data_IF_804378597347
#
_entry.id   IF_804378597347
#
_cell.length_a   1.000
_cell.length_b   1.000
_cell.length_c   1.000
_cell.angle_alpha   90.00
_cell.angle_beta   90.00
_cell.angle_gamma   90.00
#
_symmetry.space_group_name_H-M   'P 1'
#
loop_
_entity.id
_entity.type
_entity.pdbx_description
1 polymer ?
#
# COMPACT_ATOMS: atom_id res chain seq x y z
N UNK A 1 47.35 -9.79 -29.72
CA UNK A 1 46.62 -10.16 -28.41
C UNK A 1 46.61 -8.87 -27.41
N UNK A 2 44.92 -8.29 -27.90
CA UNK A 2 44.57 -7.11 -27.35
C UNK A 2 43.41 -7.96 -26.16
N UNK A 3 43.31 -8.05 -24.58
CA UNK A 3 42.36 -8.72 -24.06
C UNK A 3 40.86 -9.09 -24.65
N UNK A 4 40.44 -10.33 -24.61
CA UNK A 4 39.03 -10.91 -24.23
C UNK A 4 38.43 -10.15 -23.23
N UNK A 5 39.11 -9.35 -22.40
CA UNK A 5 38.15 -9.26 -21.26
C UNK A 5 37.09 -8.03 -21.09
N UNK A 6 37.58 -6.78 -22.20
CA UNK A 6 36.48 -5.66 -22.40
C UNK A 6 35.11 -6.10 -23.41
N UNK A 7 34.98 -6.98 -24.36
CA UNK A 7 34.12 -7.56 -24.58
C UNK A 7 32.68 -8.42 -23.86
N UNK A 8 33.62 -9.07 -22.69
CA UNK A 8 33.14 -9.80 -21.53
C UNK A 8 32.09 -8.98 -21.08
N UNK A 9 32.30 -7.35 -20.56
CA UNK A 9 32.11 -6.25 -19.78
C UNK A 9 31.04 -5.90 -20.86
N UNK A 10 30.99 -5.35 -21.98
CA UNK A 10 30.07 -5.48 -23.36
C UNK A 10 28.43 -5.89 -22.72
N UNK A 11 28.67 -7.65 -23.66
CA UNK A 11 27.64 -8.20 -23.52
C UNK A 11 26.88 -8.37 -22.21
N UNK A 12 27.58 -8.24 -20.92
CA UNK A 12 27.15 -8.16 -19.85
C UNK A 12 26.35 -6.96 -19.41
N UNK A 13 26.99 -6.11 -20.10
CA UNK A 13 26.19 -4.61 -19.94
C UNK A 13 24.40 -4.28 -20.73
N UNK A 14 24.73 -5.48 -22.06
CA UNK A 14 23.65 -5.22 -22.53
C UNK A 14 22.48 -6.06 -22.09
N UNK A 15 22.85 -7.44 -21.73
CA UNK A 15 21.78 -8.42 -20.82
C UNK A 15 21.67 -7.51 -19.49
N UNK A 16 22.64 -6.60 -19.33
CA UNK A 16 21.86 -5.97 -17.93
C UNK A 16 20.48 -4.92 -18.40
N UNK A 17 20.97 -4.15 -19.24
CA UNK A 17 19.87 -3.07 -20.08
C UNK A 17 18.55 -3.59 -20.49
N UNK A 18 18.61 -4.93 -21.12
CA UNK A 18 17.49 -5.86 -21.74
C UNK A 18 16.62 -6.49 -20.22
N UNK A 19 17.72 -6.68 -18.94
CA UNK A 19 17.29 -7.11 -17.65
C UNK A 19 16.76 -6.83 -16.58
N UNK A 20 17.26 -5.10 -16.47
CA UNK A 20 17.04 -4.10 -15.30
C UNK A 20 16.24 -3.27 -15.39
N UNK A 21 14.79 -3.47 -14.90
CA UNK A 21 13.93 -2.08 -14.79
C UNK A 21 14.70 -0.93 -14.51
N UNK A 22 15.71 -0.67 -13.38
CA UNK A 22 16.23 0.78 -13.33
C UNK A 22 17.11 0.63 -14.37
N UNK A 23 17.43 0.48 -15.39
CA UNK A 23 18.50 0.79 -16.37
C UNK A 23 17.15 1.25 -17.64
N UNK A 24 16.22 0.73 -18.01
CA UNK A 24 15.23 1.48 -18.49
C UNK A 24 14.41 2.93 -18.06
N UNK A 25 14.13 3.17 -16.81
CA UNK A 25 13.94 3.91 -16.34
C UNK A 25 14.57 5.63 -16.96
N UNK A 26 16.26 5.00 -16.87
CA UNK A 26 17.61 5.81 -16.80
C UNK A 26 16.94 6.42 -18.16
N UNK A 27 16.86 5.77 -19.50
CA UNK A 27 16.57 6.20 -20.93
C UNK A 27 15.07 6.61 -20.62
N UNK A 28 14.19 6.80 -20.23
CA UNK A 28 12.75 7.12 -20.05
C UNK A 28 13.08 8.63 -19.31
N UNK A 29 13.61 8.88 -18.56
CA UNK A 29 13.15 10.29 -17.88
C UNK A 29 14.45 11.53 -18.39
N UNK A 30 15.32 10.98 -19.13
CA UNK A 30 16.64 11.71 -20.03
C UNK A 30 16.15 11.63 -21.33
N UNK A 31 15.95 12.70 -21.89
CA UNK A 31 15.70 13.43 -23.31
C UNK A 31 16.34 13.05 -24.55
N UNK A 32 16.91 11.26 -24.29
CA UNK A 32 17.88 10.76 -25.31
C UNK A 32 17.77 10.04 -26.75
N UNK A 33 17.97 10.85 -26.98
CA UNK A 33 17.13 10.83 -28.49
C UNK A 33 17.70 9.25 -29.42
N UNK A 34 18.64 8.44 -28.89
CA UNK A 34 19.34 7.33 -29.51
C UNK A 34 20.75 7.18 -28.93
N UNK A 35 20.94 5.87 -28.73
CA UNK A 35 22.77 5.64 -28.41
C UNK A 35 22.57 4.79 -29.50
N UNK A 36 24.01 5.14 -30.27
CA UNK A 36 24.10 4.26 -31.27
C UNK A 36 25.94 3.68 -30.84
N UNK A 37 25.80 2.27 -30.93
CA UNK A 37 26.99 1.75 -30.59
C UNK A 37 28.07 1.20 -32.16
N UNK A 38 28.78 1.74 -32.07
CA UNK A 38 29.79 1.53 -33.14
C UNK A 38 30.88 0.95 -32.85
N UNK A 39 31.02 -0.46 -33.17
CA UNK A 39 32.45 -1.20 -32.91
C UNK A 39 33.36 -0.90 -33.93
N UNK A 40 35.06 -1.13 -33.81
CA UNK A 40 35.38 -0.94 -32.68
C UNK A 40 36.77 -0.04 -33.02
N UNK A 41 36.96 1.10 -32.35
CA UNK A 41 37.51 1.94 -31.89
C UNK A 41 36.75 3.42 -30.90
N UNK A 42 36.88 2.96 -29.95
CA UNK A 42 37.29 4.09 -28.59
C UNK A 42 36.22 4.84 -28.76
N UNK A 43 34.93 5.01 -27.41
CA UNK A 43 33.96 5.98 -27.07
C UNK A 43 34.36 7.29 -27.71
N UNK A 44 34.00 7.89 -28.50
CA UNK A 44 33.90 9.61 -28.19
C UNK A 44 32.13 10.18 -27.88
N UNK A 45 32.23 10.40 -26.40
CA UNK A 45 31.30 11.53 -26.34
C UNK A 45 29.86 11.54 -26.22
N UNK A 46 29.59 10.88 -25.17
CA UNK A 46 27.99 11.22 -25.09
C UNK A 46 27.23 12.32 -24.64
N UNK A 47 26.92 13.13 -25.76
CA UNK A 47 26.16 14.54 -25.54
C UNK A 47 24.98 14.62 -25.04
N UNK A 48 24.78 15.08 -23.80
CA UNK A 48 23.66 15.55 -23.13
C UNK A 48 23.49 16.55 -23.37
N UNK A 49 22.33 17.63 -23.29
CA UNK A 49 21.89 18.69 -23.55
C UNK A 49 23.37 19.91 -23.54
N UNK A 50 24.52 19.82 -24.61
CA UNK A 50 25.47 21.07 -24.89
C UNK A 50 26.57 20.63 -23.23
N UNK A 51 26.38 19.89 -22.56
CA UNK A 51 27.06 19.49 -21.61
C UNK A 51 28.32 18.52 -21.64
N UNK A 52 29.49 18.10 -22.03
CA UNK A 52 30.33 17.05 -22.54
C UNK A 52 30.51 16.38 -20.92
N UNK A 53 30.27 15.77 -20.38
CA UNK A 53 30.63 14.75 -19.25
C UNK A 53 31.20 13.14 -19.87
N UNK A 54 32.44 12.91 -19.07
CA UNK A 54 33.13 12.44 -19.34
C UNK A 54 33.56 10.89 -18.05
N UNK A 55 32.94 10.76 -17.20
CA UNK A 55 32.89 9.93 -15.90
C UNK A 55 31.52 9.32 -15.94
N UNK A 56 31.98 8.08 -15.76
CA UNK A 56 30.37 7.13 -15.13
C UNK A 56 30.05 7.94 -13.65
N UNK A 57 30.84 8.63 -12.90
CA UNK A 57 30.54 9.07 -11.46
C UNK A 57 29.11 10.47 -11.29
N UNK A 58 28.96 10.81 -13.02
CA UNK A 58 27.81 12.06 -13.37
C UNK A 58 27.37 11.61 -13.57
N UNK A 59 27.01 10.30 -14.47
CA UNK A 59 25.72 9.10 -14.75
C UNK A 59 25.50 8.84 -13.34
N UNK A 60 26.20 8.41 -12.52
CA UNK A 60 25.33 7.87 -11.43
C UNK A 60 25.07 9.35 -10.22
N UNK A 61 25.57 10.10 -10.46
CA UNK A 61 24.97 11.32 -9.71
C UNK A 61 23.81 11.96 -10.25
N UNK A 62 23.46 12.02 -11.67
CA UNK A 62 22.39 12.24 -12.45
C UNK A 62 20.82 11.12 -12.48
N UNK A 63 21.67 9.77 -12.45
CA UNK A 63 20.59 8.77 -12.08
C UNK A 63 19.66 8.90 -10.32
N UNK A 64 20.38 9.36 -9.49
CA UNK A 64 19.37 9.53 -8.18
C UNK A 64 18.85 10.89 -8.01
N UNK A 65 19.09 11.81 -8.87
CA UNK A 65 18.54 13.20 -8.87
C UNK A 65 17.38 12.94 -9.53
N UNK A 66 17.61 11.41 -10.50
CA UNK A 66 15.93 11.69 -11.51
C UNK A 66 15.35 10.58 -11.33
N UNK A 67 15.57 9.49 -10.08
CA UNK A 67 14.79 9.01 -9.61
C UNK A 67 14.67 9.33 -7.79
N UNK A 68 14.17 9.83 -7.14
CA UNK A 68 14.00 10.58 -6.20
C UNK A 68 12.69 9.46 -5.22
N UNK A 69 13.36 8.43 -5.21
CA UNK A 69 12.28 7.42 -4.59
C UNK A 69 12.79 7.82 -3.02
N UNK A 70 11.88 8.25 -2.63
CA UNK A 70 11.97 8.26 -0.74
C UNK A 70 12.21 7.01 -0.24
N UNK A 71 12.73 7.12 0.95
CA UNK A 71 13.26 6.39 1.52
C UNK A 71 11.75 6.27 2.49
N UNK A 72 11.40 4.80 3.34
CA UNK A 72 10.61 4.54 4.31
C UNK A 72 10.71 5.50 5.54
N UNK A 73 9.80 6.40 5.86
CA UNK A 73 10.20 7.25 7.27
C UNK A 73 10.73 5.92 8.61
N UNK A 74 11.98 6.79 9.40
CA UNK A 74 12.26 6.07 10.48
C UNK A 74 11.02 5.91 11.58
N UNK A 75 9.79 7.01 11.87
CA UNK A 75 8.91 6.70 12.40
C UNK A 75 8.05 7.27 11.29
N UNK A 76 6.64 7.04 11.37
CA UNK A 76 5.63 6.68 10.79
C UNK A 76 4.54 7.51 10.84
N UNK A 77 4.14 8.81 10.51
CA UNK A 77 2.73 8.76 10.80
C UNK A 77 2.21 9.23 9.51
N UNK A 78 1.32 7.85 9.29
CA UNK A 78 0.72 7.75 7.89
C UNK A 78 -0.71 8.23 7.82
N UNK A 79 -1.34 8.26 6.56
CA UNK A 79 -2.50 7.85 6.37
C UNK A 79 -2.93 7.66 4.76
N UNK A 80 -4.14 7.12 4.95
CA UNK A 80 -5.11 7.07 3.40
C UNK A 80 -5.53 7.84 3.18
N UNK A 81 -5.62 8.43 2.00
CA UNK A 81 -6.28 9.91 1.06
C UNK A 81 -6.01 9.49 -0.54
N UNK A 82 -7.77 10.17 -0.27
CA UNK A 82 -8.54 9.73 -2.14
C UNK A 82 -9.25 8.68 -2.10
N UNK A 83 -9.78 8.24 -1.16
CA UNK A 83 -11.02 6.95 -1.78
C UNK A 83 -12.19 7.66 -2.19
N UNK A 84 -12.34 8.93 -2.57
CA UNK A 84 -13.28 8.95 -3.18
C UNK A 84 -13.43 8.05 -5.00
N UNK A 85 -14.92 8.30 -5.57
CA UNK A 85 -16.08 8.64 -5.28
C UNK A 85 -16.44 8.24 -4.14
N UNK A 86 -16.37 6.76 -3.23
CA UNK A 86 -16.90 6.06 -2.33
C UNK A 86 -16.55 6.71 -1.17
N UNK A 87 -15.67 7.65 -0.45
CA UNK A 87 -15.26 7.57 0.59
C UNK A 87 -15.34 10.14 0.75
N UNK A 88 -15.00 10.25 1.61
CA UNK A 88 -14.90 11.60 1.32
C UNK A 88 -13.68 12.57 0.35
N UNK A 89 -14.13 13.81 -0.38
CA UNK A 89 -13.70 14.33 -1.45
C UNK A 89 -12.46 14.87 -0.83
N UNK A 90 -10.88 14.24 -1.39
CA UNK A 90 -9.98 15.26 -1.02
C UNK A 90 -9.68 16.44 -0.79
N UNK A 91 -9.26 16.77 0.35
CA UNK A 91 -8.39 18.00 0.68
C UNK A 91 -7.03 18.59 -0.45
N UNK A 92 -6.73 19.48 -0.38
CA UNK A 92 -5.29 20.03 -1.44
C UNK A 92 -4.05 19.74 -0.63
N UNK A 93 -3.14 19.08 -1.04
CA UNK A 93 -1.77 17.97 -0.38
C UNK A 93 -1.43 19.60 0.64
N UNK A 94 -1.19 20.88 0.16
CA UNK A 94 -1.05 22.20 1.18
C UNK A 94 -1.37 22.13 2.34
N UNK A 95 -2.64 21.72 2.14
CA UNK A 95 -3.84 21.75 3.58
C UNK A 95 -3.55 20.40 4.51
N UNK A 96 -2.67 19.56 4.29
CA UNK A 96 -2.35 18.50 5.25
C UNK A 96 -0.98 19.27 6.31
N UNK A 97 -1.15 18.30 7.34
CA UNK A 97 -0.51 18.50 8.28
C UNK A 97 1.21 18.25 8.03
N UNK A 98 2.33 18.97 8.43
CA UNK A 98 3.75 18.26 7.83
C UNK A 98 4.18 17.41 8.46
N UNK A 99 3.45 17.08 9.45
CA UNK A 99 3.82 15.55 10.49
C UNK A 99 3.33 14.97 10.06
N UNK A 100 2.85 14.70 8.67
CA UNK A 100 1.97 13.51 7.92
C UNK A 100 3.20 13.03 7.12
N UNK A 101 3.58 12.11 6.95
CA UNK A 101 5.18 11.93 6.33
C UNK A 101 4.87 10.56 5.08
N UNK A 102 3.62 10.09 5.61
CA UNK A 102 3.47 8.68 4.38
C UNK A 102 2.13 8.78 4.48
N UNK A 103 1.68 9.01 2.66
CA UNK A 103 0.40 9.04 2.32
C UNK A 103 -0.23 7.82 1.27
N UNK A 104 -0.81 6.95 1.53
CA UNK A 104 -1.46 6.16 0.29
C UNK A 104 -2.49 7.16 -0.37
N UNK A 105 -2.05 6.56 -1.57
CA UNK A 105 -3.26 7.30 -2.45
C UNK A 105 -4.51 5.89 -2.72
N UNK A 106 -5.51 6.38 -2.38
CA UNK A 106 -6.35 5.27 -2.05
C UNK A 106 -7.54 5.75 -3.37
N UNK A 107 -8.29 4.69 -4.06
CA UNK A 107 -7.60 3.09 -4.45
C UNK A 107 -7.53 2.75 -5.85
N UNK A 108 -6.95 2.09 -6.41
CA UNK A 108 -6.74 1.37 -7.58
C UNK A 108 -7.26 -0.01 -6.83
N UNK A 109 -8.22 0.49 -7.96
CA UNK A 109 -9.06 -1.56 -8.08
C UNK A 109 -8.84 -2.00 -9.39
N UNK A 110 -8.69 -3.67 -8.84
CA UNK A 110 -8.83 -4.75 -10.15
C UNK A 110 -10.00 -4.53 -11.21
N UNK A 111 -10.34 -3.90 -12.29
CA UNK A 111 -11.27 -3.68 -13.01
C UNK A 111 -10.87 -2.59 -14.40
N UNK A 112 -10.00 -2.45 -15.03
CA UNK A 112 -9.85 -1.73 -15.90
C UNK A 112 -10.46 -1.23 -17.29
N UNK A 113 -10.14 0.33 -18.08
CA UNK A 113 -10.64 0.52 -18.55
C UNK A 113 -10.48 -0.02 -20.22
N UNK A 114 -9.42 -0.94 -20.24
CA UNK A 114 -8.97 -1.63 -21.34
C UNK A 114 -9.26 -3.05 -21.84
N UNK A 115 -10.89 -2.97 -21.73
CA UNK A 115 -11.75 -4.22 -21.87
C UNK A 115 -11.07 -5.60 -21.55
N UNK A 116 -10.08 -5.73 -20.64
CA UNK A 116 -9.77 -6.98 -20.08
C UNK A 116 -10.84 -7.09 -18.37
N UNK A 117 -11.16 -6.13 -18.07
CA UNK A 117 -12.09 -6.41 -16.74
C UNK A 117 -11.70 -6.91 -15.67
N UNK A 118 -12.15 -6.83 -14.94
CA UNK A 118 -11.72 -7.65 -13.03
C UNK A 118 -10.70 -9.07 -13.26
N UNK A 119 -9.80 -8.82 -12.73
CA UNK A 119 -9.12 -10.26 -12.43
C UNK A 119 -7.47 -10.24 -12.98
N UNK A 120 -7.44 -9.17 -14.19
CA UNK A 120 -6.02 -9.56 -15.07
C UNK A 120 -4.93 -8.60 -14.20
N UNK A 121 -5.38 -7.81 -13.09
CA UNK A 121 -3.44 -7.43 -12.82
C UNK A 121 -3.52 -5.84 -13.41
N UNK A 122 -4.85 -5.66 -13.95
CA UNK A 122 -4.72 -3.98 -14.77
C UNK A 122 -5.65 -3.40 -13.80
N UNK A 123 -5.48 -2.68 -12.88
CA UNK A 123 -6.27 -1.85 -12.58
C UNK A 123 -7.08 -0.30 -13.10
N UNK A 124 -7.87 0.73 -12.28
CA UNK A 124 -8.54 1.68 -12.59
C UNK A 124 -8.35 2.62 -11.19
N UNK A 125 -7.71 3.49 -11.38
CA UNK A 125 -7.57 4.65 -10.12
C UNK A 125 -8.41 5.30 -10.30
N UNK A 126 -9.17 5.54 -8.54
CA UNK A 126 -10.45 5.93 -8.06
C UNK A 126 -10.35 7.25 -7.66
N UNK A 127 -9.18 8.19 -7.49
CA UNK A 127 -8.84 9.09 -6.74
C UNK A 127 -8.83 10.11 -7.99
N UNK A 128 -8.88 11.36 -6.99
CA UNK A 128 -9.19 12.37 -7.88
C UNK A 128 -7.95 12.99 -8.64
N UNK A 129 -8.05 12.59 -9.80
CA UNK A 129 -7.16 13.16 -10.75
C UNK A 129 -6.81 14.53 -10.70
N UNK A 130 -7.31 15.35 -10.09
CA UNK A 130 -6.87 17.01 -10.03
C UNK A 130 -6.48 17.17 -8.82
N UNK A 131 -6.03 16.05 -7.73
CA UNK A 131 -5.50 16.57 -6.69
C UNK A 131 -4.49 15.61 -6.59
N UNK A 132 -4.30 14.65 -7.00
CA UNK A 132 -3.40 13.36 -6.83
C UNK A 132 -2.59 13.91 -9.22
N UNK A 133 -1.73 14.62 -9.01
CA UNK A 133 -1.04 15.17 -10.29
C UNK A 133 0.47 14.96 -9.71
N UNK A 134 1.78 15.01 -10.98
CA UNK A 134 2.99 14.75 -10.69
C UNK A 134 3.32 16.01 -10.26
N UNK A 135 2.66 17.52 -10.76
CA UNK A 135 3.28 18.75 -9.80
C UNK A 135 3.14 19.09 -8.79
N UNK A 136 1.68 18.57 -8.18
CA UNK A 136 1.62 18.92 -6.70
C UNK A 136 2.45 17.81 -5.74
N UNK A 137 2.32 16.65 -6.06
CA UNK A 137 3.05 15.85 -5.45
C UNK A 137 4.61 16.48 -5.06
N UNK A 138 5.04 16.86 -6.17
CA UNK A 138 6.35 17.13 -6.09
C UNK A 138 6.48 18.82 -5.43
N UNK A 139 5.44 19.35 -5.61
CA UNK A 139 5.94 20.38 -4.88
C UNK A 139 5.45 20.45 -3.45
N UNK A 140 4.51 19.22 -3.42
CA UNK A 140 4.32 18.92 -1.74
C UNK A 140 5.59 17.89 -0.73
N UNK A 141 6.30 17.48 -1.45
CA UNK A 141 7.83 16.85 -1.36
C UNK A 141 8.63 18.22 -1.17
N UNK A 142 8.43 18.85 -1.78
CA UNK A 142 9.85 20.29 -1.70
C UNK A 142 8.79 20.78 -0.30
N UNK A 143 7.86 20.60 -0.25
CA UNK A 143 7.66 21.61 0.88
C UNK A 143 7.70 20.88 3.02
N UNK A 144 7.91 19.65 1.89
CA UNK A 144 7.88 18.45 3.33
C UNK A 144 8.72 17.55 2.69
N UNK A 145 10.47 17.14 2.68
CA UNK A 145 11.07 16.59 2.35
C UNK A 145 11.12 14.74 2.85
N UNK A 146 10.60 14.54 3.96
CA UNK A 146 10.37 13.37 4.30
C UNK A 146 8.43 12.49 4.05
N UNK A 147 8.17 13.52 3.03
CA UNK A 147 6.48 13.02 3.06
C UNK A 147 7.03 11.58 1.56
N UNK A 148 6.46 10.78 1.96
CA UNK A 148 6.47 9.73 0.87
C UNK A 148 5.31 9.25 0.37
N UNK A 149 4.60 9.28 -0.81
CA UNK A 149 3.45 8.54 -1.55
C UNK A 149 3.34 7.24 -2.06
N UNK A 150 2.46 6.30 -1.47
CA UNK A 150 2.07 4.70 -1.84
C UNK A 150 0.89 5.07 -2.53
N UNK A 151 0.82 4.19 -4.24
CA UNK A 151 0.16 3.70 -4.38
C UNK A 151 -0.76 2.67 -3.49
N UNK A 152 -1.82 2.64 -2.96
CA UNK A 152 -2.81 1.70 -2.65
C UNK A 152 -3.46 1.18 -4.14
N UNK A 153 -3.76 -0.44 -3.40
CA UNK A 153 -4.51 -1.36 -4.11
C UNK A 153 -4.96 -2.22 -3.74
N UNK A 154 -6.80 -2.13 -4.27
CA UNK A 154 -7.50 -3.06 -2.90
C UNK A 154 -9.00 -2.02 -2.59
N UNK A 155 -8.97 -2.10 -1.37
CA UNK A 155 -9.99 -1.58 -0.86
C UNK A 155 -10.70 -2.36 -0.07
N UNK A 156 -11.58 -1.93 0.30
CA UNK A 156 -12.87 -2.75 0.95
C UNK A 156 -13.34 -3.93 -0.28
N UNK A 157 -13.58 -4.93 0.07
CA UNK A 157 -14.65 -6.43 -0.71
C UNK A 157 -15.73 -5.62 -1.78
N UNK A 158 -16.53 -4.47 -0.91
CA UNK A 158 -18.09 -4.15 -1.49
C UNK A 158 -17.13 -2.78 -2.27
N UNK A 159 -16.25 -2.15 -2.28
CA UNK A 159 -15.80 -1.19 -3.08
C UNK A 159 -15.17 -1.66 -3.99
N UNK A 160 -14.81 -2.78 -3.92
CA UNK A 160 -14.43 -3.57 -5.56
C UNK A 160 -12.88 -4.33 -5.10
N UNK A 161 -12.25 -3.98 -3.98
CA UNK A 161 -11.06 -4.44 -3.25
C UNK A 161 -11.02 -5.65 -2.73
N UNK A 162 -11.82 -6.69 -3.87
CA UNK A 162 -11.47 -8.22 -3.69
C UNK A 162 -10.49 -8.79 -4.59
N UNK A 163 -9.32 -9.63 -4.19
CA UNK A 163 -8.16 -9.92 -5.06
C UNK A 163 -8.94 -11.20 -5.67
N UNK A 164 -8.52 -11.56 -7.30
CA UNK A 164 -8.76 -12.81 -7.59
C UNK A 164 -7.70 -12.77 -8.86
N UNK A 165 -8.02 -13.76 -9.82
CA UNK A 165 -7.43 -13.66 -11.06
C UNK A 165 -7.74 -14.64 -12.01
N UNK A 166 -8.03 -14.34 -13.21
CA UNK A 166 -8.90 -14.60 -14.37
C UNK A 166 -7.83 -15.22 -15.28
N UNK A 167 -6.42 -14.78 -15.17
CA UNK A 167 -5.15 -15.21 -16.11
C UNK A 167 -4.34 -15.82 -14.99
N UNK A 168 -3.25 -16.31 -15.45
CA UNK A 168 -1.90 -16.88 -15.07
C UNK A 168 -1.74 -16.09 -14.00
N UNK A 169 -0.99 -16.74 -12.56
CA UNK A 169 -0.26 -15.49 -11.73
C UNK A 169 0.39 -15.09 -12.49
N UNK A 170 1.47 -15.10 -13.07
CA UNK A 170 2.54 -14.96 -13.57
C UNK A 170 2.08 -13.62 -14.57
N UNK A 171 0.92 -13.92 -15.57
CA UNK A 171 0.40 -12.45 -16.29
C UNK A 171 -0.57 -11.83 -14.90
N UNK A 172 -0.98 -11.85 -14.17
CA UNK A 172 -1.46 -11.44 -13.58
C UNK A 172 -0.09 -10.11 -12.75
N UNK A 173 0.79 -10.80 -12.29
CA UNK A 173 2.15 -10.15 -11.64
C UNK A 173 2.25 -9.05 -12.63
N UNK A 174 2.44 -9.62 -13.70
CA UNK A 174 3.45 -8.65 -14.92
C UNK A 174 2.46 -7.80 -14.96
N UNK A 175 1.14 -7.72 -15.49
CA UNK A 175 0.40 -6.78 -15.55
C UNK A 175 -0.30 -5.86 -14.39
N UNK A 176 0.13 -6.22 -13.26
CA UNK A 176 0.38 -4.90 -11.69
C UNK A 176 1.37 -4.47 -11.96
N UNK A 177 2.76 -5.08 -11.67
CA UNK A 177 3.34 -4.41 -12.37
C UNK A 177 3.86 -3.36 -13.11
N UNK A 178 3.74 -3.54 -14.38
CA UNK A 178 3.39 -2.88 -15.24
C UNK A 178 2.65 -1.46 -14.98
N UNK A 179 1.36 -1.70 -14.56
CA UNK A 179 0.33 -0.85 -14.50
C UNK A 179 1.06 -0.07 -13.09
N UNK A 180 1.68 -0.57 -12.16
CA UNK A 180 1.77 0.13 -11.04
C UNK A 180 3.10 1.13 -10.85
N UNK A 181 4.19 0.25 -11.77
CA UNK A 181 5.29 1.45 -12.57
C UNK A 181 5.00 2.59 -12.89
N UNK A 182 3.96 2.16 -13.99
CA UNK A 182 3.34 3.52 -14.93
C UNK A 182 2.54 4.64 -14.30
N UNK A 183 1.73 3.97 -12.86
CA UNK A 183 1.04 5.27 -11.96
C UNK A 183 2.24 5.79 -11.21
N UNK A 184 2.96 4.44 -10.51
CA UNK A 184 4.48 5.19 -9.98
C UNK A 184 4.87 6.64 -10.48
N UNK A 185 5.45 5.96 -11.91
CA UNK A 185 6.23 7.67 -12.45
C UNK A 185 5.43 8.38 -12.99
N UNK A 186 4.11 7.85 -13.24
CA UNK A 186 3.52 9.12 -13.42
C UNK A 186 2.66 9.90 -12.42
N UNK A 187 2.83 9.62 -11.63
CA UNK A 187 2.33 10.68 -10.25
C UNK A 187 3.94 11.13 -9.52
N UNK A 188 5.01 10.56 -9.70
CA UNK A 188 5.68 10.69 -9.28
C UNK A 188 6.11 10.52 -7.56
N UNK A 189 5.32 9.15 -7.18
CA UNK A 189 4.69 8.24 -6.20
C UNK A 189 6.56 7.41 -5.67
N UNK A 190 6.17 7.01 -4.67
CA UNK A 190 7.66 6.06 -4.07
C UNK A 190 7.73 4.46 -3.91
N UNK A 191 5.83 4.34 -3.98
CA UNK A 191 5.82 2.59 -4.30
C UNK A 191 4.55 2.65 -4.17
N UNK A 192 4.14 1.30 -3.42
CA UNK A 192 2.99 1.10 -3.27
C UNK A 192 2.55 -0.01 -2.32
N UNK A 193 1.01 0.40 -1.99
CA UNK A 193 0.60 -0.91 -0.94
C UNK A 193 -0.49 -1.75 -1.25
N UNK A 194 0.00 -2.63 -1.15
CA UNK A 194 -1.48 -4.45 -1.20
C UNK A 194 -2.32 -4.27 -0.07
N UNK A 195 -3.66 -3.87 -0.08
CA UNK A 195 -4.75 -3.83 1.06
C UNK A 195 -6.24 -4.52 -0.08
N UNK A 196 -5.99 -5.44 0.16
CA UNK A 196 -7.13 -6.57 -0.66
C UNK A 196 -7.81 -6.66 0.69
N UNK A 197 -8.76 -6.15 0.88
CA UNK A 197 -10.23 -7.22 2.05
C UNK A 197 -10.39 -8.01 1.66
N UNK A 198 -11.05 -8.56 0.41
CA UNK A 198 -11.66 -9.77 -0.47
C UNK A 198 -10.85 -10.72 -0.65
N UNK A 199 -10.79 -11.96 -0.42
CA UNK A 199 -9.76 -12.55 -0.58
C UNK A 199 -11.25 -14.39 -1.18
N UNK A 200 -11.15 -14.84 -2.30
CA UNK A 200 -11.30 -16.28 -1.98
C UNK A 200 -10.57 -17.21 -0.70
N UNK A 201 -11.40 -17.88 0.27
CA UNK A 201 -10.73 -18.64 1.06
C UNK A 201 -10.84 -20.07 0.48
N UNK A 202 -11.35 -20.68 -0.85
CA UNK A 202 -10.84 -21.81 -1.40
C UNK A 202 -10.02 -21.78 -1.88
N UNK A 203 -9.04 -23.15 -1.91
CA UNK A 203 -7.86 -23.73 -3.05
C UNK A 203 -8.79 -23.46 -4.23
N UNK A 204 -7.87 -22.61 -5.44
CA UNK A 204 -6.63 -22.24 -5.59
C UNK A 204 -6.70 -20.59 -5.07
N UNK A 205 -7.85 -20.04 -4.46
CA UNK A 205 -7.59 -18.65 -4.34
C UNK A 205 -6.84 -17.77 -3.15
N UNK A 206 -6.31 -18.70 -2.12
CA UNK A 206 -5.63 -18.41 -1.49
C UNK A 206 -4.50 -18.66 -1.94
N UNK A 207 -3.74 -19.52 -2.86
CA UNK A 207 -2.52 -19.96 -2.72
C UNK A 207 -2.01 -18.82 -4.06
N UNK A 208 -3.20 -18.30 -4.81
CA UNK A 208 -3.15 -17.63 -6.25
C UNK A 208 -2.81 -16.20 -5.33
N UNK A 209 -3.70 -15.69 -3.99
CA UNK A 209 -3.23 -14.25 -3.79
C UNK A 209 -1.85 -14.25 -3.14
N UNK A 210 -1.08 -15.50 -2.24
CA UNK A 210 -0.01 -15.58 -1.75
C UNK A 210 1.45 -15.55 -3.16
N UNK A 211 1.01 -15.99 -3.70
CA UNK A 211 1.73 -16.61 -5.38
C UNK A 211 2.01 -14.63 -5.89
N UNK A 212 0.87 -14.31 -6.35
CA UNK A 212 0.74 -13.02 -7.00
C UNK A 212 1.17 -12.00 -5.95
N UNK A 213 0.68 -11.51 -4.52
CA UNK A 213 1.14 -10.90 -4.08
C UNK A 213 2.91 -10.95 -3.34
N UNK A 214 3.24 -11.53 -3.31
CA UNK A 214 4.86 -11.84 -3.50
C UNK A 214 5.79 -11.99 -4.51
N UNK A 215 5.25 -12.26 -5.20
CA UNK A 215 5.87 -12.04 -7.02
C UNK A 215 5.76 -10.53 -7.37
N UNK A 216 4.56 -10.23 -6.82
CA UNK A 216 4.22 -8.07 -7.11
C UNK A 216 5.67 -7.80 -6.37
N UNK A 217 5.25 -7.61 -4.82
CA UNK A 217 6.18 -7.17 -3.71
C UNK A 217 7.60 -7.28 -4.07
N UNK A 218 7.99 -8.57 -4.74
CA UNK A 218 9.23 -8.92 -4.89
C UNK A 218 9.96 -7.93 -5.95
N UNK A 219 8.71 -7.73 -7.34
CA UNK A 219 9.47 -6.91 -8.48
C UNK A 219 9.53 -5.52 -7.97
N UNK A 220 8.51 -4.61 -7.35
CA UNK A 220 8.50 -3.44 -6.88
C UNK A 220 9.57 -3.59 -5.96
N UNK A 221 9.79 -4.47 -4.89
CA UNK A 221 11.14 -4.65 -4.10
C UNK A 221 12.49 -4.17 -5.20
N UNK A 222 12.80 -4.93 -5.83
CA UNK A 222 13.72 -5.36 -6.56
C UNK A 222 13.79 -4.10 -7.69
N UNK A 223 12.83 -2.97 -8.15
CA UNK A 223 12.86 -1.85 -8.84
C UNK A 223 13.28 -0.70 -8.19
N UNK A 224 13.50 -0.84 -6.68
CA UNK A 224 13.46 -0.14 -5.61
C UNK A 224 12.89 1.03 -5.43
N UNK A 225 11.14 0.54 -5.10
CA UNK A 225 10.21 1.23 -4.73
C UNK A 225 9.95 0.36 -2.85
N UNK A 226 9.24 1.30 -2.57
CA UNK A 226 8.49 1.03 -1.24
C UNK A 226 7.37 0.05 -1.38
N UNK A 227 7.71 -0.81 -0.29
CA UNK A 227 6.12 -1.60 -0.67
C UNK A 227 5.72 -2.01 0.73
N UNK A 228 4.02 -1.86 0.71
CA UNK A 228 3.57 -1.91 2.57
C UNK A 228 2.55 -2.98 1.77
N UNK A 229 2.03 -4.09 2.87
CA UNK A 229 0.60 -4.31 3.41
C UNK A 229 -0.37 -3.69 3.82
N UNK A 230 -1.75 -3.32 3.70
CA UNK A 230 -2.35 -3.21 5.01
C UNK A 230 -3.53 -4.36 4.98
N UNK A 231 -3.04 -5.55 5.86
CA UNK A 231 -3.95 -6.17 6.44
C UNK A 231 -5.05 -5.78 7.67
N UNK A 232 -6.53 -5.99 7.56
CA UNK A 232 -7.38 -5.34 8.13
C UNK A 232 -8.19 -6.72 8.99
N UNK A 233 -8.02 -6.50 10.27
CA UNK A 233 -8.07 -7.52 11.40
C UNK A 233 -9.68 -7.79 12.15
N UNK A 234 -10.20 -7.55 10.88
CA UNK A 234 -11.59 -7.63 11.33
C UNK A 234 -12.30 -8.77 12.22
N UNK A 235 -13.27 -8.85 12.47
CA UNK A 235 -13.64 -9.90 13.32
C UNK A 235 -13.94 -11.61 12.17
N UNK A 236 -13.97 -11.90 11.18
CA UNK A 236 -14.14 -12.38 9.99
C UNK A 236 -12.67 -12.85 9.51
N UNK A 237 -11.82 -12.49 9.75
CA UNK A 237 -10.45 -13.20 9.48
C UNK A 237 -10.20 -12.44 7.86
N UNK A 238 -10.42 -11.04 7.49
CA UNK A 238 -10.45 -10.47 6.42
C UNK A 238 -8.40 -10.29 6.73
N UNK A 239 -7.84 -10.36 7.48
CA UNK A 239 -6.39 -10.84 7.89
C UNK A 239 -5.98 -12.18 7.41
N UNK A 240 -6.37 -13.39 7.49
CA UNK A 240 -5.74 -14.42 7.20
C UNK A 240 -5.00 -14.75 6.17
N UNK A 241 -5.35 -13.76 5.22
CA UNK A 241 -4.69 -14.48 3.27
C UNK A 241 -3.25 -13.27 3.80
N UNK A 242 -3.04 -12.83 4.97
CA UNK A 242 -1.53 -11.73 4.86
C UNK A 242 -0.79 -12.75 5.96
N UNK A 243 -1.34 -13.77 6.56
CA UNK A 243 -0.31 -14.89 7.26
C UNK A 243 -0.09 -15.41 6.44
N UNK A 244 0.05 -15.43 5.54
CA UNK A 244 0.61 -16.26 4.42
C UNK A 244 1.65 -15.95 3.72
N UNK A 245 2.37 -14.70 3.54
CA UNK A 245 2.78 -13.77 3.01
C UNK A 245 4.12 -13.73 3.89
N UNK A 246 5.37 -14.20 2.51
CA UNK A 246 7.10 -13.69 3.31
C UNK A 246 6.82 -12.00 3.23
N UNK A 247 7.09 -11.65 4.33
CA UNK A 247 7.27 -10.06 3.96
C UNK A 247 8.76 -9.70 4.04
N UNK A 248 9.34 -10.68 4.22
CA UNK A 248 11.23 -10.01 3.06
C UNK A 248 10.91 -8.66 2.50
N UNK A 249 10.06 -8.94 1.22
CA UNK A 249 9.89 -7.93 0.40
C UNK A 249 9.11 -6.88 0.57
N UNK A 250 8.84 -6.48 2.20
CA UNK A 250 7.80 -5.80 2.75
C UNK A 250 8.42 -4.65 3.38
N UNK A 251 8.58 -3.14 3.03
CA UNK A 251 8.86 -2.36 3.84
C UNK A 251 8.26 -1.75 4.58
N UNK A 252 6.66 -2.03 5.04
CA UNK A 252 5.95 -1.28 5.92
C UNK A 252 4.59 -2.35 6.15
N UNK A 253 4.16 -2.58 7.43
CA UNK A 253 2.89 -3.44 7.48
C UNK A 253 1.87 -2.28 8.20
N UNK A 254 0.73 -1.71 7.78
CA UNK A 254 -0.65 -1.26 8.11
C UNK A 254 -1.48 -1.91 8.88
N UNK A 255 -1.10 -2.84 10.35
CA UNK A 255 -1.88 -3.18 10.79
C UNK A 255 -3.44 -2.21 11.20
N UNK A 256 -4.49 -2.80 10.41
CA UNK A 256 -5.85 -1.96 10.65
C UNK A 256 -6.52 -2.71 11.93
N UNK A 257 -6.19 -1.89 13.08
CA UNK A 257 -6.78 -2.26 14.53
C UNK A 257 -7.82 -2.23 14.42
N UNK A 258 -8.25 -1.26 14.36
CA UNK A 258 -9.53 -0.24 14.06
C UNK A 258 -11.02 -1.38 13.38
N UNK A 259 -10.37 -2.17 12.72
CA UNK A 259 -11.50 -3.02 12.10
C UNK A 259 -11.77 -4.29 13.29
N UNK A 260 -11.25 -4.62 14.27
CA UNK A 260 -11.60 -5.45 14.99
C UNK A 260 -12.75 -4.96 16.45
N UNK A 261 -13.62 -3.78 15.93
CA UNK A 261 -14.29 -3.37 16.93
C UNK A 261 -14.30 -3.08 18.66
N UNK A 262 -13.07 -2.98 18.92
CA UNK A 262 -12.75 -2.86 20.53
C UNK A 262 -12.67 -1.86 20.90
N UNK A 263 -13.25 -1.69 22.09
CA UNK A 263 -13.27 -0.31 22.81
C UNK A 263 -12.53 -0.24 23.84
N UNK A 264 -11.76 -0.79 24.25
CA UNK A 264 -10.73 -0.92 25.57
C UNK A 264 -9.10 -1.02 24.82
N UNK A 265 -8.32 0.05 25.37
CA UNK A 265 -6.53 0.09 24.79
C UNK A 265 -6.52 -1.42 25.45
N UNK A 266 -6.22 -1.54 26.66
CA UNK A 266 -6.12 -3.34 26.48
C UNK A 266 -5.71 -4.68 25.77
N UNK A 267 -7.32 -4.46 25.05
CA UNK A 267 -8.00 -5.44 24.08
C UNK A 267 -6.73 -5.27 22.90
N UNK A 268 -7.25 -3.85 22.72
CA UNK A 268 -6.42 -3.53 21.08
C UNK A 268 -4.63 -3.69 21.05
N UNK A 269 -4.26 -3.45 22.46
CA UNK A 269 -3.04 -4.25 22.36
C UNK A 269 -2.96 -5.21 22.77
N UNK A 270 -3.74 -5.95 23.15
CA UNK A 270 -3.24 -7.70 23.08
C UNK A 270 -3.42 -8.50 21.63
N UNK A 271 -4.66 -7.73 21.04
CA UNK A 271 -4.76 -8.58 19.77
C UNK A 271 -3.57 -7.99 18.60
N UNK A 272 -2.58 -6.39 18.61
CA UNK A 272 -1.66 -5.97 18.18
C UNK A 272 -0.74 -7.17 17.88
N UNK A 273 -0.34 -7.39 19.66
CA UNK A 273 1.15 -8.37 20.12
C UNK A 273 0.58 -9.35 19.19
N UNK A 274 -0.31 -9.88 19.47
CA UNK A 274 -0.84 -11.27 19.05
C UNK A 274 -0.57 -11.54 16.98
N UNK A 275 -1.38 -10.42 16.60
CA UNK A 275 -0.81 -9.95 15.49
C UNK A 275 0.82 -9.77 14.83
N UNK A 276 1.12 -9.22 15.73
CA UNK A 276 2.95 -9.19 14.78
C UNK A 276 3.55 -10.54 15.68
N UNK A 277 2.96 -10.74 16.65
CA UNK A 277 3.76 -12.24 17.03
C UNK A 277 3.43 -13.39 15.65
N UNK A 278 2.20 -13.44 15.09
CA UNK A 278 2.01 -14.17 14.09
C UNK A 278 2.58 -13.58 12.89
N UNK A 279 2.59 -12.50 12.50
CA UNK A 279 3.22 -12.27 11.02
C UNK A 279 5.06 -11.81 11.95
N UNK A 280 5.63 -12.26 12.87
CA UNK A 280 6.83 -12.09 12.74
C UNK A 280 7.66 -13.32 12.81
N UNK A 281 8.26 -13.52 11.15
CA UNK A 281 8.88 -14.15 10.81
C UNK A 281 10.46 -13.70 11.57
N UNK A 282 11.49 -14.35 11.13
CA UNK A 282 12.60 -13.64 11.20
C UNK A 282 13.22 -12.74 10.38
N UNK A 283 13.15 -11.31 10.76
CA UNK A 283 13.71 -10.41 10.31
C UNK A 283 12.34 -8.93 9.72
N UNK A 284 11.28 -9.45 10.63
CA UNK A 284 10.31 -8.62 10.45
C UNK A 284 10.49 -7.51 11.23
N UNK A 285 10.77 -7.65 12.32
CA UNK A 285 11.05 -5.97 13.16
C UNK A 285 11.37 -5.03 12.49
N UNK A 286 10.50 -4.09 13.39
CA UNK A 286 10.66 -2.27 12.83
C UNK A 286 9.90 -2.08 11.31
N UNK A 287 9.10 -2.99 11.04
CA UNK A 287 7.70 -3.19 9.81
C UNK A 287 6.57 -2.49 10.42
N UNK A 288 6.01 -2.11 11.31
CA UNK A 288 4.83 -2.75 11.92
C UNK A 288 4.41 -1.16 12.31
N UNK A 289 3.64 -0.32 11.78
CA UNK A 289 2.77 0.78 12.25
C UNK A 289 1.26 0.06 12.41
N UNK A 290 0.76 0.68 13.70
CA UNK A 290 -0.87 0.96 14.19
C UNK A 290 -1.83 1.35 13.73
N UNK A 291 -2.61 0.72 12.35
CA UNK A 291 -4.04 1.29 12.01
C UNK A 291 -4.72 1.84 13.05
N UNK A 292 -5.22 3.23 13.05
CA UNK A 292 -5.94 4.17 13.47
C UNK A 292 -7.19 4.48 12.78
N UNK A 293 -8.47 4.48 13.22
CA UNK A 293 -9.75 5.02 12.32
C UNK A 293 -10.60 6.69 12.51
N UNK A 294 -9.98 7.50 11.90
CA UNK A 294 -10.72 9.05 12.74
C UNK A 294 -12.44 8.60 11.47
N UNK A 295 -12.78 8.14 11.32
CA UNK A 295 -14.68 7.87 10.84
C UNK A 295 -15.38 7.27 11.68
N UNK A 296 -14.37 6.67 13.02
CA UNK A 296 -15.63 6.53 14.65
C UNK A 296 -15.52 4.89 14.71
N UNK A 297 -14.95 3.64 14.13
CA UNK A 297 -14.71 2.43 14.62
C UNK A 297 -14.10 2.43 15.42
N UNK A 298 -12.96 3.22 15.89
CA UNK A 298 -12.35 3.17 16.94
C UNK A 298 -12.46 4.43 17.73
N UNK A 299 -12.67 4.41 19.44
CA UNK A 299 -12.35 6.05 19.71
C UNK A 299 -10.94 6.28 19.55
N UNK A 300 -10.73 7.94 19.28
CA UNK A 300 -9.12 8.02 19.47
C UNK A 300 -8.39 8.19 20.69
N UNK A 301 -8.95 8.01 21.68
CA UNK A 301 -8.04 8.27 23.12
C UNK A 301 -7.85 6.19 23.14
N UNK A 302 -9.09 5.32 23.14
CA UNK A 302 -8.40 4.27 22.65
C UNK A 302 -7.49 3.46 21.63
N UNK A 303 -7.84 4.51 20.40
CA UNK A 303 -6.39 4.22 19.30
C UNK A 303 -5.14 4.99 20.34
N UNK A 304 -4.87 5.64 20.47
CA UNK A 304 -3.68 6.43 21.07
C UNK A 304 -3.40 6.32 21.83
N UNK A 305 -4.37 5.58 23.62
CA UNK A 305 -3.57 4.90 24.01
C UNK A 305 -2.74 3.40 23.76
N UNK A 306 -3.25 2.45 23.01
CA UNK A 306 -2.86 1.48 22.39
C UNK A 306 -1.38 1.67 21.48
N UNK A 307 -1.64 2.66 20.97
CA UNK A 307 -0.29 3.37 20.54
C UNK A 307 0.53 3.97 21.24
N UNK A 308 0.32 4.25 22.05
CA UNK A 308 1.48 4.54 22.87
C UNK A 308 2.28 3.19 23.69
N UNK A 309 1.54 2.79 24.17
CA UNK A 309 1.81 1.28 24.79
C UNK A 309 2.44 0.46 24.17
N UNK A 310 2.06 0.24 22.33
CA UNK A 310 2.93 -0.40 21.57
C UNK A 310 4.07 -0.03 21.34
N UNK A 311 3.97 1.37 20.63
CA UNK A 311 5.72 2.08 20.75
C UNK A 311 6.34 1.98 21.88
N UNK A 312 5.86 1.87 23.00
CA UNK A 312 6.76 1.94 24.23
C UNK A 312 7.64 -0.01 24.69
N UNK A 313 6.74 -0.59 23.87
CA UNK A 313 7.36 -2.01 23.64
C UNK A 313 8.15 -2.39 22.16
N UNK A 314 8.77 -1.20 21.76
CA UNK A 314 9.28 -1.14 20.47
C UNK A 314 8.36 -2.28 19.46
N UNK A 315 7.65 -2.49 19.80
CA UNK A 315 6.63 -3.60 18.78
C UNK A 315 6.13 -2.95 17.69
N UNK A 316 5.97 -1.62 17.18
CA UNK A 316 5.54 -0.74 15.96
C UNK A 316 6.34 0.48 16.08
N UNK A 317 6.57 1.14 14.68
CA UNK A 317 7.12 2.40 14.33
C UNK A 317 6.57 3.47 14.06
N UNK A 318 5.17 3.24 14.60
CA UNK A 318 4.38 4.75 13.80
C UNK A 318 2.76 4.64 13.22
N UNK A 319 2.07 5.61 13.48
CA UNK A 319 0.51 5.39 13.32
C UNK A 319 0.24 5.99 11.94
N UNK A 320 -0.63 4.57 11.70
CA UNK A 320 -1.36 5.39 10.48
C UNK A 320 -2.76 5.55 10.45
N UNK A 321 -3.86 6.70 9.74
CA UNK A 321 -4.94 6.58 9.84
C UNK A 321 -5.86 6.18 8.83
N UNK A 322 -6.99 5.75 8.78
CA UNK A 322 -8.00 5.12 7.91
C UNK A 322 -9.05 6.46 8.34
N UNK A 323 -9.36 8.02 7.67
CA UNK A 323 -8.38 8.67 7.00
C UNK A 323 -7.84 10.20 6.83
N UNK A 324 -7.30 10.54 6.54
CA UNK A 324 -6.76 12.54 6.52
C UNK A 324 -8.11 13.14 6.11
N UNK A 325 -9.33 13.34 5.25
CA UNK A 325 -10.65 13.30 4.74
C UNK A 325 -11.12 13.28 6.10
N UNK A 326 -11.75 12.75 6.92
CA UNK A 326 -12.10 12.34 7.73
C UNK A 326 -11.67 13.48 8.89
N UNK A 327 -10.74 13.04 9.04
CA UNK A 327 -9.39 13.66 10.29
C UNK A 327 -9.38 15.12 10.18
N UNK A 328 -9.66 15.77 8.96
CA UNK A 328 -9.58 17.10 8.46
C UNK A 328 -10.81 18.34 8.38
N UNK A 329 -11.67 17.51 7.72
CA UNK A 329 -13.08 17.77 7.51
C UNK A 329 -13.63 17.94 8.59
N UNK A 330 -13.92 17.61 9.71
CA UNK A 330 -14.63 18.16 10.90
C UNK A 330 -14.98 16.74 11.53
N UNK A 331 -14.47 15.64 11.25
CA UNK A 331 -14.54 14.16 11.94
C UNK A 331 -13.96 14.52 12.75
N UNK A 332 -12.46 14.87 13.07
CA UNK A 332 -11.80 14.87 14.63
C UNK A 332 -11.73 16.43 14.87
N UNK A 333 -11.77 16.58 16.88
CA UNK A 333 -11.52 17.66 16.99
C UNK A 333 -10.04 17.62 18.34
N UNK A 334 -9.23 18.37 18.11
CA UNK A 334 -8.71 19.49 16.87
C UNK A 334 -8.74 18.44 15.82
N UNK A 335 -8.60 19.63 14.87
CA UNK A 335 -8.21 18.89 12.84
C UNK A 335 -7.34 18.14 12.88
N UNK A 336 -7.31 17.53 12.26
CA UNK A 336 -6.36 16.23 12.41
C UNK A 336 -5.24 15.80 13.46
N UNK A 337 -6.32 15.55 14.90
CA UNK A 337 -5.38 15.70 15.78
C UNK A 337 -4.78 14.24 16.53
N UNK A 338 -5.71 13.13 15.50
CA UNK A 338 -4.85 11.35 15.80
C UNK A 338 -3.53 11.62 14.99
N UNK A 339 -3.30 12.34 14.06
CA UNK A 339 -2.17 12.33 13.20
C UNK A 339 -0.92 13.24 13.99
N UNK A 340 -0.99 14.55 14.49
CA UNK A 340 -0.48 15.27 15.50
C UNK A 340 -0.24 14.87 16.36
N UNK A 341 -1.10 14.67 17.26
CA UNK A 341 -0.35 13.55 18.57
C UNK A 341 0.29 12.49 18.73
N UNK A 342 -0.16 11.82 17.56
CA UNK A 342 0.93 10.56 17.10
C UNK A 342 1.72 11.05 16.86
N UNK A 343 2.44 12.72 16.05
CA UNK A 343 3.40 13.08 15.83
C UNK A 343 4.63 13.30 17.48
N UNK A 344 3.49 13.60 18.10
CA UNK A 344 4.19 14.43 19.36
C UNK A 344 4.97 12.92 20.47
N UNK A 345 3.89 12.10 19.99
CA UNK A 345 4.27 10.46 21.27
C UNK A 345 5.26 10.12 20.72
N UNK A 346 5.57 10.13 18.86
CA UNK A 346 6.81 9.43 18.26
C UNK A 346 8.02 10.72 18.70
N UNK A 347 7.73 12.04 19.42
CA UNK A 347 8.72 13.05 19.79
C UNK A 347 8.71 12.72 21.26
N UNK A 348 8.59 11.90 21.88
CA UNK A 348 8.66 11.70 23.09
C UNK A 348 7.86 12.15 24.24
N UNK A 349 6.42 12.95 23.72
CA UNK A 349 5.36 13.31 24.77
C UNK A 349 4.76 11.90 25.18
N UNK A 350 3.91 12.36 26.22
CA UNK A 350 3.10 11.29 26.74
C UNK A 350 1.66 11.64 26.13
N UNK A 351 0.98 10.79 25.90
CA UNK A 351 -0.63 10.75 25.61
C UNK A 351 -1.51 11.50 26.56
N UNK A 352 -2.55 12.38 26.14
CA UNK A 352 -3.63 13.03 27.21
C UNK A 352 -4.99 12.54 26.92
N UNK A 353 -5.15 11.89 28.00
CA UNK A 353 -7.05 11.19 27.79
C UNK A 353 -8.11 12.78 27.23
N UNK A 354 -8.68 12.60 26.55
CA UNK A 354 -9.36 13.58 25.61
C UNK A 354 -8.56 14.51 24.88
N UNK A 355 -8.11 14.51 24.72
CA UNK A 355 -6.60 15.58 23.78
C UNK A 355 -7.54 15.57 22.66
N UNK A 356 -7.79 14.89 21.60
CA UNK A 356 -8.26 14.03 20.52
C UNK A 356 -9.52 13.22 20.86
N UNK A 357 -10.74 14.07 20.08
CA UNK A 357 -11.94 13.44 19.67
C UNK A 357 -11.77 13.64 18.46
N UNK A 358 -12.39 11.78 18.38
CA UNK A 358 -13.16 11.71 16.72
C UNK A 358 -13.90 10.83 16.49
N UNK A 359 -15.27 12.02 16.69
CA UNK A 359 -17.04 10.65 17.12
C UNK A 359 -16.95 10.35 15.96
N UNK A 360 -16.41 10.55 14.76
CA UNK A 360 -16.71 9.74 14.03
C UNK A 360 -18.37 9.65 13.37
N UNK A 361 -19.18 9.96 11.86
CA UNK A 361 -20.89 9.03 11.82
C UNK A 361 -20.20 7.96 12.45
N UNK A 362 -20.78 7.38 13.29
CA UNK A 362 -20.98 5.60 13.81
C UNK A 362 -22.10 5.49 12.77
N UNK A 363 -21.86 5.04 11.34
CA UNK A 363 -22.23 4.11 10.70
C UNK A 363 -22.01 3.34 11.29
N UNK A 364 -23.60 2.85 11.49
CA UNK A 364 -23.16 1.68 12.28
C UNK A 364 -22.46 0.24 11.99
N UNK A 365 -21.28 -0.68 13.00
CA UNK A 365 -20.61 -1.33 12.46
C UNK A 365 -21.12 -2.09 10.99
N UNK A 366 -20.74 -2.15 9.75
CA UNK A 366 -21.65 -2.82 8.78
C UNK A 366 -21.75 -3.97 9.34
N UNK A 367 -23.00 -4.42 9.28
CA UNK A 367 -23.34 -5.50 10.24
C UNK A 367 -22.77 -6.72 9.25
N UNK A 368 -21.30 -7.04 9.07
CA UNK A 368 -21.38 -7.94 8.12
C UNK A 368 -21.71 -9.05 8.54
N UNK A 369 -22.84 -9.63 7.38
CA UNK A 369 -23.46 -10.69 7.86
C UNK A 369 -22.60 -11.89 7.13
N UNK A 370 -22.94 -12.87 7.84
CA UNK A 370 -22.77 -14.34 7.61
C UNK A 370 -23.89 -15.11 6.53
N UNK A 371 -23.77 -15.53 5.56
CA UNK A 371 -24.68 -16.64 4.64
C UNK A 371 -23.96 -17.74 3.99
N UNK A 372 -24.57 -18.86 4.46
CA UNK A 372 -24.77 -20.01 3.56
C UNK A 372 -25.34 -19.98 1.54
N UNK A 373 -24.31 -20.40 0.73
CA UNK A 373 -24.93 -20.54 -0.83
C UNK A 373 -23.70 -21.23 -1.12
N UNK A 374 -24.41 -21.21 -2.48
CA UNK A 374 -23.49 -22.41 -3.46
C UNK A 374 -22.34 -21.07 -4.24
N UNK A 375 -22.09 -19.72 -4.05
CA UNK A 375 -21.58 -18.97 -4.60
C UNK A 375 -22.05 -17.75 -3.46
N UNK A 376 -21.25 -16.25 -3.61
CA UNK A 376 -20.88 -15.46 -3.08
C UNK A 376 -22.45 -14.54 -3.34
N UNK A 377 -22.53 -14.31 -4.91
CA UNK A 377 -24.03 -14.18 -4.91
C UNK A 377 -24.90 -14.75 -4.25
N UNK A 378 -25.07 -15.87 -4.07
CA UNK A 378 -26.49 -17.10 -3.68
C UNK A 378 -26.47 -16.37 -1.90
N UNK A 379 -25.14 -16.66 -1.80
CA UNK A 379 -24.92 -16.11 -0.08
C UNK A 379 -25.55 -15.20 0.82
N UNK A 380 -25.44 -13.62 -0.59
CA UNK A 380 -26.13 -12.41 -0.74
C UNK A 380 -27.61 -12.88 -0.40
N UNK A 381 -28.40 -13.60 -1.11
CA UNK A 381 -29.40 -13.99 -1.73
C UNK A 381 -30.29 -14.74 0.01
N UNK A 382 -28.97 -15.17 0.29
CA UNK A 382 -29.60 -16.24 1.75
C UNK A 382 -28.46 -15.18 3.36
N UNK A 383 -28.67 -14.13 3.37
CA UNK A 383 -28.04 -12.98 4.06
C UNK A 383 -28.47 -13.27 5.67
N UNK A 384 -27.90 -13.88 6.67
CA UNK A 384 -28.41 -13.80 7.59
C UNK A 384 -29.19 -14.97 8.16
N UNK A 385 -29.24 -15.96 7.10
CA UNK A 385 -30.13 -17.37 7.17
C UNK A 385 -29.92 -18.47 5.70
N UNK A 386 -29.45 -19.91 6.41
CA UNK A 386 -28.62 -19.73 7.51
C UNK A 386 -27.26 -18.79 8.04
N UNK A 387 -27.58 -18.78 9.45
CA UNK A 387 -26.26 -18.02 10.29
C UNK A 387 -24.59 -18.86 9.82
N UNK A 388 -23.78 -18.58 9.19
CA UNK A 388 -22.52 -19.62 9.43
C UNK A 388 -21.02 -19.04 10.09
N UNK A 389 -20.71 -19.85 10.52
CA UNK A 389 -18.78 -19.34 10.62
C UNK A 389 -18.03 -20.00 10.17
N UNK A 390 -18.32 -21.24 9.44
CA UNK A 390 -17.30 -22.64 8.87
C UNK A 390 -18.35 -23.25 8.07
N UNK A 391 -18.13 -23.88 6.54
CA UNK A 391 -18.52 -24.48 5.98
C UNK A 391 -19.33 -25.41 6.41
N UNK A 392 -19.31 -25.85 7.57
CA UNK A 392 -20.05 -27.14 7.92
C UNK A 392 -21.44 -26.91 8.65
N UNK A 393 -21.67 -25.55 9.39
CA UNK A 393 -22.40 -24.75 9.39
C UNK A 393 -23.70 -24.96 8.42
N UNK A 394 -23.33 -24.99 6.97
CA UNK A 394 -24.16 -24.75 6.20
C UNK A 394 -24.87 -26.15 5.77
N UNK A 395 -26.54 -25.89 5.08
CA UNK A 395 -26.98 -26.70 4.28
C UNK A 395 -26.58 -27.45 3.09
N UNK A 396 -26.12 -29.16 3.17
CA UNK A 396 -26.34 -29.82 2.02
C UNK A 396 -24.48 -29.20 1.69
N UNK A 397 -24.07 -29.20 0.37
CA UNK A 397 -22.65 -28.49 -0.20
C UNK A 397 -22.59 -27.02 -0.28
N UNK A 398 -24.04 -26.37 0.76
CA UNK A 398 -23.32 -25.18 0.36
C UNK A 398 -21.73 -24.62 1.52
N UNK A 399 -21.87 -23.75 1.24
CA UNK A 399 -20.30 -22.73 1.95
C UNK A 399 -20.81 -21.80 2.59
N UNK A 400 -20.04 -21.16 3.49
CA UNK A 400 -20.25 -20.20 4.47
C UNK A 400 -19.20 -19.02 3.75
N UNK A 401 -20.28 -17.89 3.39
CA UNK A 401 -19.78 -16.73 3.28
C UNK A 401 -19.82 -15.55 3.94
N UNK A 402 -18.77 -14.78 4.70
CA UNK A 402 -18.53 -14.01 5.68
C UNK A 402 -18.38 -12.84 4.77
N UNK A 403 -18.23 -11.25 5.68
CA UNK A 403 -18.23 -10.42 4.73
C UNK A 403 -19.45 -9.38 3.98
N UNK A 404 -20.46 -10.48 4.48
CA UNK A 404 -21.90 -9.87 3.37
C UNK A 404 -22.24 -8.61 3.82
N UNK A 405 -22.40 -7.36 3.27
CA UNK A 405 -22.76 -6.20 3.58
C UNK A 405 -24.17 -5.83 3.20
N UNK A 406 -24.69 -6.50 2.39
CA UNK A 406 -25.84 -6.24 2.04
C UNK A 406 -27.14 -7.18 2.27
N UNK A 407 -27.98 -7.22 2.55
CA UNK A 407 -28.86 -8.05 2.32
C UNK A 407 -30.03 -7.14 1.86
#
# INVERSE_FOLDING_TARGET
MKSLSTVATLATLASLVNGAPLLRRLFAASNVASVTFNEPTVPEVVSLNGTNSTSLEDFVFISKEALQIGKVPEKVVGTYMGAWPNGVAPQPLSDLPKEVNTIMISFATDGSADKMGKGHGTFEARWDHNVFTKEKIAADKQANPDRVYLISVGGSADAGGTFFTKVSNEEWINNAFDWLEGQITELGADGAEMQFEGVPTYNPGLENFKTCMEGLLARLKAAGYITAVGPFYGRWGTSQQYKLLDLTNVDLVNMQMYANGRTSASDVVSDGKAAIAELQGSGNAGKFVFGANSAGRMSADVALESFEQLLSEESIRGLFTWDIEHSGQGGCNPKYCLETTAADILGGSEYKEGSCDCPGQISPPHEEHTGCGMSWADAQNHCGNPLCTVDADCPGDMKCFGGLTTC
#
